data_IF_183085875030
#
_entry.id   IF_183085875030
#
_cell.length_a   1.000
_cell.length_b   1.000
_cell.length_c   1.000
_cell.angle_alpha   90.00
_cell.angle_beta   90.00
_cell.angle_gamma   90.00
#
_symmetry.space_group_name_H-M   'P 1'
#
loop_
_entity.id
_entity.type
_entity.pdbx_description
1 polymer ?
#
# COMPACT_ATOMS: atom_id res chain seq x y z
N UNK A 1 -22.12 5.38 -14.47
CA UNK A 1 -21.58 5.42 -13.40
C UNK A 1 -21.30 6.75 -13.33
N UNK A 2 -21.26 6.55 -11.96
CA UNK A 2 -21.42 8.08 -11.28
C UNK A 2 -19.78 8.99 -11.17
N UNK A 3 -18.86 8.29 -11.43
CA UNK A 3 -17.86 8.74 -11.89
C UNK A 3 -17.58 9.26 -13.11
N UNK A 4 -18.47 8.61 -14.06
CA UNK A 4 -18.65 8.95 -15.40
C UNK A 4 -19.08 10.88 -15.33
N UNK A 5 -20.40 10.79 -15.32
CA UNK A 5 -21.15 11.53 -15.09
C UNK A 5 -20.48 12.96 -14.56
N UNK A 6 -19.50 12.92 -13.37
CA UNK A 6 -19.46 13.82 -12.33
C UNK A 6 -17.97 13.94 -12.48
N UNK A 7 -17.31 13.44 -13.20
CA UNK A 7 -15.66 13.74 -13.39
C UNK A 7 -15.26 14.15 -14.42
N UNK A 8 -15.87 13.25 -15.72
CA UNK A 8 -15.53 13.41 -17.34
C UNK A 8 -16.07 14.27 -18.18
N UNK A 9 -17.75 13.71 -18.32
CA UNK A 9 -18.61 14.39 -18.59
C UNK A 9 -18.55 15.93 -18.54
N UNK A 10 -18.17 15.88 -16.91
CA UNK A 10 -18.30 17.54 -16.79
C UNK A 10 -17.03 18.00 -17.27
N UNK A 11 -16.24 17.62 -17.65
CA UNK A 11 -14.84 18.17 -18.35
C UNK A 11 -13.59 18.17 -17.19
N UNK A 12 -14.22 18.06 -15.92
CA UNK A 12 -13.24 18.27 -14.82
C UNK A 12 -11.85 17.32 -14.66
N UNK A 13 -12.00 16.09 -15.64
CA UNK A 13 -10.62 15.50 -15.61
C UNK A 13 -10.84 14.66 -17.21
N UNK A 14 -9.34 14.46 -17.60
CA UNK A 14 -9.16 13.78 -18.71
C UNK A 14 -9.22 12.28 -18.32
N UNK A 15 -9.44 11.16 -18.88
CA UNK A 15 -9.77 9.75 -18.35
C UNK A 15 -8.78 9.11 -18.20
N UNK A 16 -7.15 9.55 -18.83
CA UNK A 16 -6.25 9.38 -18.06
C UNK A 16 -5.57 10.29 -16.87
N UNK A 17 -5.88 11.40 -16.63
CA UNK A 17 -5.53 11.71 -15.62
C UNK A 17 -6.48 11.06 -14.52
N UNK A 18 -8.04 10.53 -14.69
CA UNK A 18 -8.47 9.84 -13.31
C UNK A 18 -7.84 8.28 -13.32
N UNK A 19 -7.35 8.15 -14.23
CA UNK A 19 -6.33 6.36 -14.17
C UNK A 19 -5.37 6.55 -13.21
N UNK A 20 -4.81 8.03 -13.65
CA UNK A 20 -3.39 8.36 -12.72
C UNK A 20 -3.74 8.69 -11.32
N UNK A 21 -4.98 9.35 -10.68
CA UNK A 21 -5.14 9.17 -10.09
C UNK A 21 -5.83 7.90 -9.46
N UNK A 22 -6.16 6.87 -10.06
CA UNK A 22 -6.41 6.00 -9.49
C UNK A 22 -5.38 4.85 -9.11
N UNK A 23 -4.45 4.81 -10.00
CA UNK A 23 -2.93 3.89 -9.43
C UNK A 23 -2.64 4.94 -7.94
N UNK A 24 -2.45 6.02 -7.93
CA UNK A 24 -2.27 6.84 -6.97
C UNK A 24 -3.12 6.50 -5.27
N UNK A 25 -4.38 5.64 -5.78
CA UNK A 25 -5.45 5.78 -4.46
C UNK A 25 -4.85 4.17 -4.78
N UNK A 26 -4.41 3.46 -5.81
CA UNK A 26 -3.98 1.71 -5.19
C UNK A 26 -3.10 1.81 -4.85
N UNK A 27 -1.83 2.73 -4.50
CA UNK A 27 -0.70 2.45 -3.52
C UNK A 27 -0.60 3.12 -1.98
N UNK A 28 -1.83 3.78 -1.94
CA UNK A 28 -2.20 3.72 -0.61
C UNK A 28 -3.36 2.87 -0.13
N UNK A 29 -3.95 1.99 -1.01
CA UNK A 29 -5.37 1.50 -0.38
C UNK A 29 -4.82 0.32 -0.93
N UNK A 30 -3.84 -0.62 -0.93
CA UNK A 30 -3.78 -1.77 -1.92
C UNK A 30 -4.74 -2.83 -1.55
N UNK A 31 -5.40 -2.64 -0.37
CA UNK A 31 -6.26 -4.00 -0.56
C UNK A 31 -7.04 -4.02 -1.33
N UNK A 32 -7.64 -2.91 -2.49
CA UNK A 32 -8.91 -3.28 -3.31
C UNK A 32 -7.94 -3.49 -4.69
N UNK A 33 -6.53 -3.84 -5.06
CA UNK A 33 -5.98 -3.67 -6.10
C UNK A 33 -6.49 -4.06 -7.31
N UNK A 34 -7.28 -5.38 -6.93
CA UNK A 34 -8.22 -6.07 -7.87
C UNK A 34 -9.30 -5.38 -8.52
N UNK A 35 -10.03 -4.29 -7.59
CA UNK A 35 -11.20 -3.34 -7.75
C UNK A 35 -10.51 -2.10 -8.25
N UNK A 36 -9.97 -1.50 -8.00
CA UNK A 36 -8.57 -0.64 -8.95
C UNK A 36 -8.40 -0.93 -10.26
N UNK A 37 -7.87 -2.09 -10.52
CA UNK A 37 -7.28 -2.58 -11.92
C UNK A 37 -8.73 -2.53 -12.64
N UNK A 38 -9.94 -3.00 -12.17
CA UNK A 38 -11.27 -3.00 -12.80
C UNK A 38 -11.55 -2.35 -13.24
N UNK A 39 -11.58 -0.64 -12.88
CA UNK A 39 -11.82 0.20 -12.88
C UNK A 39 -10.86 1.15 -13.93
N UNK A 40 -9.51 0.98 -13.86
CA UNK A 40 -8.82 1.30 -14.71
C UNK A 40 -9.24 0.18 -16.36
N UNK A 41 -9.36 -0.78 -16.16
CA UNK A 41 -9.86 -1.35 -17.24
C UNK A 41 -10.77 -0.86 -18.18
N UNK A 42 -12.12 -0.69 -17.30
CA UNK A 42 -13.62 -0.13 -17.85
C UNK A 42 -13.47 1.37 -18.39
N UNK A 43 -12.45 2.06 -18.07
CA UNK A 43 -12.01 3.32 -18.51
C UNK A 43 -11.23 3.65 -20.02
N UNK A 44 -10.38 2.43 -19.74
CA UNK A 44 -9.43 1.83 -21.00
C UNK A 44 -10.50 1.63 -21.96
N UNK A 45 -11.28 0.39 -21.71
CA UNK A 45 -12.00 0.61 -22.55
C UNK A 45 -12.83 1.59 -22.93
N UNK A 46 -13.71 1.91 -22.46
CA UNK A 46 -14.71 3.26 -22.84
C UNK A 46 -14.70 3.94 -23.35
N UNK A 47 -12.82 4.14 -23.13
CA UNK A 47 -12.60 5.66 -24.07
C UNK A 47 -11.71 5.28 -24.96
N UNK A 48 -11.40 4.11 -25.34
CA UNK A 48 -10.28 3.35 -26.40
C UNK A 48 -8.61 3.37 -26.18
N UNK A 49 -8.28 3.52 -24.69
CA UNK A 49 -7.12 3.87 -24.20
C UNK A 49 -6.18 2.87 -24.30
N UNK A 50 -5.41 2.97 -25.38
CA UNK A 50 -4.30 1.65 -25.54
C UNK A 50 -2.77 2.02 -25.29
N UNK A 51 -2.83 3.25 -24.71
CA UNK A 51 -1.40 3.43 -24.07
C UNK A 51 -1.24 4.41 -22.47
N UNK A 52 -0.40 4.34 -21.84
CA UNK A 52 -0.87 5.11 -20.65
C UNK A 52 1.09 5.38 -19.90
N UNK A 53 1.27 6.44 -20.17
CA UNK A 53 2.42 6.74 -19.47
C UNK A 53 2.71 7.31 -18.30
N UNK A 54 1.81 7.87 -17.57
CA UNK A 54 2.05 8.42 -16.50
C UNK A 54 1.64 7.54 -15.15
N UNK A 55 1.48 6.44 -15.14
CA UNK A 55 0.90 5.58 -13.88
C UNK A 55 2.41 4.64 -13.53
N UNK A 56 2.18 4.64 -12.11
CA UNK A 56 3.66 3.61 -11.74
C UNK A 56 4.19 1.90 -12.48
N UNK A 57 5.04 2.15 -12.50
CA UNK A 57 5.29 0.57 -13.17
C UNK A 57 4.89 -0.81 -12.86
N UNK A 58 4.71 -0.54 -11.39
CA UNK A 58 3.54 -1.04 -10.76
C UNK A 58 2.49 -1.43 -11.29
N UNK A 59 1.70 -0.93 -11.64
CA UNK A 59 0.30 -0.76 -11.86
C UNK A 59 0.07 -0.98 -13.76
N UNK A 60 0.42 -0.39 -14.23
CA UNK A 60 1.14 -1.21 -15.47
C UNK A 60 1.48 -2.70 -15.41
N UNK A 61 2.32 -3.41 -14.76
CA UNK A 61 2.65 -4.82 -14.73
C UNK A 61 1.69 -5.63 -14.30
N UNK A 62 0.77 -4.88 -13.42
CA UNK A 62 -0.22 -5.95 -13.12
C UNK A 62 -1.73 -6.19 -13.63
N UNK A 63 -1.79 -5.00 -14.54
CA UNK A 63 -2.70 -4.54 -15.42
C UNK A 63 -2.77 -5.29 -16.52
N UNK A 64 -1.67 -5.64 -17.26
CA UNK A 64 -0.95 -6.23 -18.48
C UNK A 64 -1.28 -7.79 -18.25
N UNK A 65 -0.79 -7.75 -16.57
CA UNK A 65 -0.92 -9.67 -16.38
C UNK A 65 -1.93 -10.20 -16.24
N UNK A 66 -2.72 -8.97 -15.81
CA UNK A 66 -4.49 -9.71 -15.20
C UNK A 66 -5.05 -9.53 -16.10
N UNK A 67 -5.01 -8.61 -17.14
CA UNK A 67 -6.05 -8.58 -18.86
C UNK A 67 -5.46 -9.37 -20.19
N UNK A 68 -3.93 -9.65 -19.52
CA UNK A 68 -3.47 -9.99 -21.28
C UNK A 68 -3.36 -8.48 -22.32
N UNK A 69 -3.28 -7.30 -21.71
CA UNK A 69 -3.03 -6.10 -22.65
C UNK A 69 -1.63 -5.50 -22.62
N UNK A 70 -1.03 -4.80 -23.68
CA UNK A 70 -0.42 -3.82 -23.11
C UNK A 70 -0.39 -2.45 -23.23
N UNK A 71 -0.72 -1.88 -22.02
CA UNK A 71 -1.00 -0.64 -21.84
C UNK A 71 -0.08 0.85 -22.11
N UNK A 72 1.40 0.58 -21.86
CA UNK A 72 2.48 1.08 -22.26
C UNK A 72 3.58 -0.11 -21.76
N UNK A 73 4.92 0.44 -21.55
CA UNK A 73 6.38 0.46 -21.37
C UNK A 73 6.60 0.38 -20.06
N UNK A 74 7.17 -1.15 -19.70
CA UNK A 74 7.85 -0.85 -17.93
C UNK A 74 9.20 -1.05 -18.36
N UNK A 75 10.03 -0.44 -17.72
CA UNK A 75 11.52 -0.81 -17.74
C UNK A 75 12.49 -2.01 -17.40
N UNK A 76 13.07 -3.15 -18.32
CA UNK A 76 13.55 -4.18 -18.06
C UNK A 76 13.78 -4.74 -16.75
N UNK A 77 14.16 -3.54 -16.12
CA UNK A 77 14.56 -3.88 -14.39
C UNK A 77 13.34 -3.98 -13.52
N UNK A 78 12.71 -2.90 -13.52
CA UNK A 78 11.51 -3.45 -13.48
C UNK A 78 10.53 -4.84 -13.20
N UNK A 79 10.77 -4.81 -14.64
CA UNK A 79 9.92 -6.49 -15.28
C UNK A 79 10.50 -7.58 -14.69
N UNK A 80 12.32 -7.72 -14.54
CA UNK A 80 12.56 -8.69 -13.95
C UNK A 80 12.98 -8.93 -12.54
N UNK A 81 12.52 -7.57 -11.97
CA UNK A 81 12.32 -7.48 -10.24
C UNK A 81 10.93 -7.95 -10.05
N UNK A 82 9.63 -7.81 -10.67
CA UNK A 82 8.49 -8.47 -10.39
C UNK A 82 7.76 -9.50 -11.03
N UNK A 83 8.69 -9.94 -11.84
CA UNK A 83 8.56 -11.59 -11.84
C UNK A 83 9.72 -12.29 -11.15
N UNK A 84 10.35 -11.78 -10.81
CA UNK A 84 11.17 -12.71 -10.20
C UNK A 84 10.82 -12.65 -8.23
N UNK A 85 9.99 -11.98 -7.69
CA UNK A 85 9.13 -11.54 -6.71
C UNK A 85 7.85 -12.01 -6.63
N UNK A 86 7.43 -12.52 -7.78
CA UNK A 86 6.35 -13.25 -7.99
C UNK A 86 4.97 -12.39 -7.73
N UNK A 87 5.35 -11.22 -8.31
CA UNK A 87 4.55 -10.07 -7.80
C UNK A 87 2.81 -10.34 -8.62
N UNK A 88 1.85 -9.80 -8.67
CA UNK A 88 0.60 -10.15 -8.81
C UNK A 88 -0.47 -9.58 -7.78
N UNK A 89 -1.84 -9.54 -8.59
CA UNK A 89 -3.18 -8.93 -7.43
C UNK A 89 -3.27 -9.25 -6.54
N UNK A 90 -2.79 -10.25 -6.02
CA UNK A 90 -2.77 -10.88 -4.75
C UNK A 90 -1.53 -10.25 -3.93
N UNK A 91 -1.61 -9.36 -3.39
CA UNK A 91 -0.33 -8.62 -2.63
C UNK A 91 0.61 -9.45 -1.25
N UNK A 92 -0.19 -10.13 -0.85
CA UNK A 92 0.14 -11.12 -0.22
C UNK A 92 -0.25 -12.78 -0.22
N UNK A 93 0.92 -13.25 0.00
CA UNK A 93 0.88 -15.08 0.03
C UNK A 93 -0.38 -15.53 1.10
N UNK A 94 -1.51 -15.94 1.31
CA UNK A 94 -2.48 -16.52 1.97
C UNK A 94 -2.04 -16.85 3.24
N UNK A 95 -0.98 -17.62 3.25
CA UNK A 95 -0.19 -18.19 4.47
C UNK A 95 0.96 -17.10 5.17
N UNK A 96 0.94 -16.27 4.40
CA UNK A 96 2.28 -14.36 5.53
C UNK A 96 1.48 -14.38 6.60
N UNK A 97 1.80 -13.76 6.88
CA UNK A 97 1.50 -12.74 8.24
C UNK A 97 1.34 -11.42 7.86
N UNK A 98 1.89 -10.84 6.74
CA UNK A 98 1.46 -10.07 6.06
C UNK A 98 -0.22 -9.69 5.65
N UNK A 99 -0.55 -11.06 4.67
CA UNK A 99 -1.91 -11.40 5.02
C UNK A 99 -2.53 -11.45 6.18
N UNK A 100 -2.19 -11.96 7.06
CA UNK A 100 -3.17 -11.85 8.16
C UNK A 100 -3.30 -10.47 8.95
N UNK A 101 -2.25 -9.77 9.11
CA UNK A 101 -2.45 -8.26 9.61
C UNK A 101 -3.29 -7.30 8.11
N UNK A 102 -3.14 -7.77 6.98
CA UNK A 102 -4.46 -7.06 5.98
C UNK A 102 -5.77 -7.70 6.03
N UNK A 103 -6.00 -8.89 6.87
CA UNK A 103 -7.48 -9.27 7.13
C UNK A 103 -7.45 -8.95 8.46
N UNK A 104 -6.51 -8.14 9.44
CA UNK A 104 -6.88 -7.92 10.62
C UNK A 104 -7.20 -9.76 11.88
N UNK A 105 -6.54 -10.53 11.01
CA UNK A 105 -6.97 -11.95 11.67
C UNK A 105 -5.90 -12.24 12.58
N UNK A 106 -6.30 -11.57 13.61
CA UNK A 106 -5.27 -11.87 14.73
C UNK A 106 -4.79 -13.26 15.80
N UNK A 107 -6.11 -14.14 15.35
CA UNK A 107 -5.86 -15.43 15.43
C UNK A 107 -4.15 -16.60 15.03
N UNK A 108 -4.38 -15.66 13.81
CA UNK A 108 -3.26 -16.53 12.85
C UNK A 108 -1.91 -15.67 12.99
N UNK A 109 -1.74 -14.23 13.97
CA UNK A 109 -1.05 -13.89 14.30
C UNK A 109 -0.06 -14.58 15.44
N UNK A 110 -1.37 -14.88 16.17
CA UNK A 110 -1.63 -15.78 17.61
C UNK A 110 -0.13 -16.85 17.28
N UNK A 111 -1.47 -18.17 16.35
CA UNK A 111 -0.54 -19.04 15.89
C UNK A 111 1.04 -18.88 15.25
N UNK A 112 1.08 -17.77 14.53
CA UNK A 112 2.46 -17.49 13.71
C UNK A 112 3.88 -17.09 14.90
N UNK A 113 2.84 -16.34 15.98
CA UNK A 113 4.04 -15.75 16.99
C UNK A 113 4.66 -16.61 17.92
N UNK A 114 3.67 -17.71 17.72
CA UNK A 114 4.01 -18.98 19.48
C UNK A 114 4.75 -20.10 18.53
N UNK A 115 5.03 -19.63 17.01
CA UNK A 115 5.91 -20.71 16.38
C UNK A 115 7.77 -19.98 16.52
N UNK A 116 8.33 -21.68 17.45
CA UNK A 116 9.83 -20.97 17.82
C UNK A 116 10.41 -20.38 16.52
N UNK A 117 10.57 -20.17 15.73
CA UNK A 117 11.29 -19.59 14.37
C UNK A 117 10.82 -18.37 14.15
N UNK A 118 9.78 -17.42 15.06
CA UNK A 118 8.81 -16.72 14.78
C UNK A 118 10.11 -15.14 15.43
N UNK A 119 9.98 -14.44 14.18
CA UNK A 119 10.66 -13.36 14.71
C UNK A 119 10.11 -12.36 13.94
N UNK A 120 9.81 -11.05 15.45
CA UNK A 120 9.45 -10.13 15.73
C UNK A 120 9.61 -8.55 15.01
N UNK A 121 10.81 -9.31 14.38
CA UNK A 121 11.36 -7.65 13.38
C UNK A 121 11.42 -8.62 12.14
N UNK A 122 10.67 -8.87 11.69
CA UNK A 122 10.47 -9.10 10.08
C UNK A 122 9.67 -7.72 9.56
N UNK A 123 10.13 -7.76 8.41
CA UNK A 123 9.69 -6.41 7.95
C UNK A 123 9.16 -7.10 6.21
N UNK A 124 8.63 -6.06 5.64
CA UNK A 124 8.07 -6.01 4.04
C UNK A 124 8.73 -5.08 2.88
N UNK A 125 9.48 -5.26 2.12
CA UNK A 125 10.37 -4.28 1.30
C UNK A 125 9.41 -4.56 -0.06
N UNK A 126 8.67 -3.83 -0.37
CA UNK A 126 7.45 -3.80 -1.58
C UNK A 126 7.59 -2.50 -2.50
N UNK A 127 7.45 -2.71 -3.30
CA UNK A 127 6.62 -1.34 -4.77
C UNK A 127 5.19 -1.22 -4.50
N UNK A 128 4.56 -2.57 -3.77
CA UNK A 128 3.09 -2.36 -3.52
C UNK A 128 2.90 -0.65 -2.76
N UNK A 129 3.78 -0.47 -1.78
CA UNK A 129 3.73 0.21 -0.69
C UNK A 129 4.21 1.57 -0.99
N UNK A 130 4.26 2.78 -0.44
CA UNK A 130 4.74 4.22 -0.39
C UNK A 130 6.20 4.40 -0.44
N UNK A 131 6.63 5.06 -0.83
CA UNK A 131 7.95 5.11 -0.59
C UNK A 131 8.39 6.06 0.64
N UNK A 132 9.41 5.94 1.63
CA UNK A 132 9.08 7.20 2.59
C UNK A 132 10.26 8.54 1.90
N UNK A 133 9.64 9.63 3.05
CA UNK A 133 9.96 10.41 2.54
C UNK A 133 11.78 10.68 2.39
N UNK A 134 12.63 10.14 3.32
CA UNK A 134 13.98 9.98 3.24
C UNK A 134 14.25 9.08 2.39
N UNK A 135 14.11 8.25 2.31
CA UNK A 135 14.60 6.89 1.39
C UNK A 135 15.22 7.56 0.08
N UNK A 136 14.29 8.61 -0.80
CA UNK A 136 14.85 8.73 -1.79
C UNK A 136 16.21 9.32 -1.48
N UNK A 137 16.97 9.55 -1.05
CA UNK A 137 18.68 9.78 -1.07
C UNK A 137 19.17 8.58 -0.49
N UNK A 138 19.17 7.40 -0.29
CA UNK A 138 19.66 6.19 0.11
C UNK A 138 19.98 4.98 -1.07
N UNK A 139 17.91 5.34 -1.29
CA UNK A 139 18.09 3.82 -2.37
C UNK A 139 16.26 4.09 -2.60
N UNK A 140 16.10 4.89 -3.72
CA UNK A 140 15.10 5.55 -4.33
C UNK A 140 13.79 4.99 -5.03
N UNK A 141 14.30 3.48 -4.35
CA UNK A 141 13.18 2.52 -5.36
C UNK A 141 12.30 2.21 -4.46
N UNK A 142 12.84 1.48 -2.95
CA UNK A 142 11.91 0.79 -1.98
C UNK A 142 11.49 0.96 -0.74
N UNK A 143 11.16 0.73 -0.17
CA UNK A 143 10.67 1.64 1.65
C UNK A 143 10.52 -0.16 2.15
N UNK A 144 11.05 -0.63 3.86
CA UNK A 144 11.07 -1.36 4.10
C UNK A 144 10.08 -0.86 5.42
N UNK A 145 8.94 -1.99 5.27
CA UNK A 145 8.03 -1.75 6.79
C UNK A 145 8.08 -2.68 7.40
N UNK A 146 8.12 -2.23 8.68
CA UNK A 146 7.59 -3.35 10.28
C UNK A 146 6.16 -4.27 10.08
N UNK A 147 6.10 -4.77 10.98
CA UNK A 147 4.74 -5.58 11.33
C UNK A 147 3.81 -4.26 11.64
N UNK A 148 4.31 -3.48 12.91
CA UNK A 148 3.51 -2.63 13.52
C UNK A 148 3.03 -1.48 12.15
N UNK A 149 4.06 -1.15 11.39
CA UNK A 149 3.97 -0.18 10.49
C UNK A 149 2.64 -0.74 9.25
N UNK A 150 2.33 -2.04 9.00
CA UNK A 150 1.78 -2.45 8.22
C UNK A 150 0.40 -2.65 8.46
N UNK A 151 0.04 -3.24 10.28
CA UNK A 151 -0.65 -2.88 10.99
C UNK A 151 -1.86 -1.15 10.85
N UNK A 152 -0.68 -0.23 10.44
CA UNK A 152 -1.28 1.46 10.79
C UNK A 152 -1.53 1.18 9.35
N UNK A 153 -1.55 0.92 8.54
CA UNK A 153 -0.90 1.06 6.91
C UNK A 153 -2.91 0.43 6.53
N UNK A 154 -3.04 -0.81 6.99
CA UNK A 154 -4.39 -1.42 6.84
C UNK A 154 -5.51 -1.00 7.73
N UNK A 155 -5.09 -0.38 8.98
CA UNK A 155 -6.08 -0.31 9.94
C UNK A 155 -6.42 -1.59 10.65
N UNK A 156 -5.22 -2.97 10.98
CA UNK A 156 -5.19 -3.60 12.14
C UNK A 156 -5.23 -3.83 13.53
N UNK A 157 -6.18 -3.16 13.63
CA UNK A 157 -6.75 -2.96 15.33
C UNK A 157 -6.23 -4.00 16.43
N UNK A 158 -6.69 -5.73 16.15
CA UNK A 158 -6.48 -6.37 16.95
C UNK A 158 -4.68 -7.00 16.72
N UNK A 159 -4.45 -6.78 15.73
CA UNK A 159 -3.23 -6.79 15.20
C UNK A 159 -2.10 -6.09 16.16
N UNK A 160 -2.38 -4.81 15.62
CA UNK A 160 -1.48 -3.71 16.09
C UNK A 160 -1.77 -4.07 17.46
N UNK A 161 -3.10 -4.07 18.48
CA UNK A 161 -3.02 -3.96 20.01
C UNK A 161 -1.93 -5.05 20.38
N UNK A 162 -2.08 -6.62 19.84
CA UNK A 162 -1.41 -7.65 20.07
C UNK A 162 0.18 -7.85 19.77
N UNK A 163 0.57 -6.98 18.29
CA UNK A 163 2.51 -7.17 18.61
C UNK A 163 2.68 -5.73 19.80
N UNK A 164 1.79 -5.14 20.11
CA UNK A 164 2.16 -3.97 21.07
C UNK A 164 2.34 -4.69 22.65
N UNK A 165 1.26 -5.36 22.64
CA UNK A 165 0.96 -6.21 24.24
C UNK A 165 1.93 -7.08 24.32
N UNK A 166 2.70 -8.15 23.37
CA UNK A 166 3.65 -9.34 23.21
C UNK A 166 4.61 -9.27 22.99
N UNK A 167 4.98 -8.10 22.23
CA UNK A 167 6.50 -8.00 21.56
C UNK A 167 6.97 -6.19 22.02
N UNK A 168 6.36 -5.42 22.78
CA UNK A 168 6.46 -4.32 22.73
C UNK A 168 7.23 -3.51 21.46
N UNK A 169 6.68 -3.88 20.33
CA UNK A 169 7.15 -2.92 19.32
C UNK A 169 6.92 -1.41 19.27
N UNK A 170 7.87 -0.64 18.84
CA UNK A 170 8.03 0.94 19.21
C UNK A 170 7.10 0.96 17.98
N UNK A 171 5.91 2.28 18.11
CA UNK A 171 5.71 3.39 17.42
C UNK A 171 6.72 4.05 16.44
N UNK A 172 6.26 4.33 15.21
CA UNK A 172 7.55 4.64 14.09
C UNK A 172 6.46 5.70 13.86
N UNK A 173 7.09 7.00 13.08
CA UNK A 173 6.81 7.92 12.79
C UNK A 173 6.13 7.19 11.50
N UNK A 174 6.15 6.64 11.18
CA UNK A 174 5.13 5.86 9.49
C UNK A 174 4.34 5.14 10.46
N UNK A 175 3.87 4.64 11.38
CA UNK A 175 2.88 4.32 12.15
C UNK A 175 1.58 5.45 12.29
N UNK A 176 2.13 6.46 12.47
CA UNK A 176 1.42 7.92 12.78
C UNK A 176 1.19 8.10 11.02
N UNK A 177 1.70 8.48 10.45
CA UNK A 177 1.35 8.49 9.22
C UNK A 177 0.43 7.68 8.30
N UNK A 178 0.99 6.67 8.59
CA UNK A 178 -0.13 5.26 8.18
C UNK A 178 -1.97 5.59 8.85
N UNK A 179 -1.64 5.73 10.04
CA UNK A 179 -2.81 5.54 11.05
C UNK A 179 -3.64 6.65 10.18
N UNK A 180 -3.60 7.75 9.84
CA UNK A 180 -4.13 8.95 9.42
C UNK A 180 -5.00 8.34 7.99
N UNK A 181 -3.93 7.58 7.07
CA UNK A 181 -4.39 6.78 5.88
C UNK A 181 -5.08 6.23 6.04
N UNK A 182 -5.49 4.80 6.88
CA UNK A 182 -6.13 4.00 7.40
C UNK A 182 -7.73 4.93 7.75
N UNK A 183 -7.36 5.98 8.38
CA UNK A 183 -8.54 6.76 9.35
C UNK A 183 -9.06 5.54 10.55
N UNK A 184 -8.09 5.21 11.02
CA UNK A 184 -9.29 4.36 12.10
C UNK A 184 -8.47 4.72 13.57
N UNK A 185 -9.70 5.26 14.09
CA UNK A 185 -9.43 6.30 15.41
C UNK A 185 -8.64 5.43 16.46
N UNK A 186 -8.77 4.09 16.69
CA UNK A 186 -8.28 3.30 17.23
C UNK A 186 -6.60 3.15 17.77
N UNK A 187 -6.22 3.43 16.25
CA UNK A 187 -4.71 3.36 16.22
C UNK A 187 -4.07 4.63 16.19
N UNK A 188 -4.72 5.55 15.19
CA UNK A 188 -4.41 7.06 15.73
C UNK A 188 -3.84 7.10 17.11
N UNK A 189 -5.21 7.25 17.99
CA UNK A 189 -5.15 7.73 19.17
C UNK A 189 -3.82 7.02 19.92
N UNK A 190 -3.28 5.79 19.84
CA UNK A 190 -2.24 5.16 20.37
C UNK A 190 -0.81 5.62 19.67
N UNK A 191 -1.00 6.00 18.38
CA UNK A 191 0.11 6.34 17.52
C UNK A 191 0.26 8.04 18.21
N UNK A 192 -0.80 8.49 18.01
CA UNK A 192 -0.62 10.35 18.99
C UNK A 192 0.03 10.55 20.14
N UNK A 193 0.16 8.92 20.67
CA UNK A 193 0.43 9.38 22.19
C UNK A 193 1.94 9.18 22.62
N UNK A 194 2.92 8.28 21.42
CA UNK A 194 4.01 8.43 21.31
C UNK A 194 4.83 9.44 19.93
N UNK A 195 4.07 10.01 19.37
CA UNK A 195 4.06 10.77 18.27
C UNK A 195 3.51 12.10 17.92
N UNK A 196 4.26 12.80 17.68
CA UNK A 196 3.67 13.83 17.67
C UNK A 196 3.55 14.34 15.92
N UNK A 197 2.06 14.87 15.34
CA UNK A 197 2.68 15.46 14.18
C UNK A 197 3.73 17.22 14.44
N UNK A 198 4.68 17.17 13.77
CA UNK A 198 5.14 18.59 14.20
C UNK A 198 4.72 19.48 12.89
N UNK A 199 4.35 20.48 13.19
CA UNK A 199 4.02 21.40 12.11
C UNK A 199 4.85 22.20 11.73
N UNK A 200 5.97 22.13 11.81
CA UNK A 200 6.99 22.55 10.75
C UNK A 200 7.22 21.48 9.71
N UNK A 201 7.15 22.32 8.59
CA UNK A 201 6.88 21.72 6.68
C UNK A 201 6.56 20.25 6.80
N UNK A 202 5.81 19.92 8.04
CA UNK A 202 4.51 18.63 7.57
C UNK A 202 5.57 17.19 7.98
N UNK A 203 6.93 17.40 8.89
CA UNK A 203 7.16 16.39 9.31
C UNK A 203 7.06 15.90 10.88
N UNK A 204 7.01 14.29 10.88
CA UNK A 204 5.98 13.77 12.36
C UNK A 204 7.54 13.12 13.14
N UNK A 205 7.57 13.62 14.41
CA UNK A 205 8.18 12.91 15.00
C UNK A 205 7.94 12.35 16.08
N UNK A 206 8.38 11.33 16.99
CA UNK A 206 7.83 10.79 18.09
C UNK A 206 8.77 10.76 18.93
N UNK A 207 7.89 10.93 20.57
CA UNK A 207 8.44 11.61 21.58
C UNK A 207 9.95 10.67 22.07
N UNK A 208 10.88 10.93 22.09
CA UNK A 208 12.26 9.80 22.54
C UNK A 208 11.70 9.72 24.14
#
# INVERSE_FOLDING_TARGET
MKIKVNLIENKVFLPVQIISKIDVALKFNNYYTREYLSLIKMICDEYHITRINNISPLTLYLFNKEYNIMLGDIEQSKLNLYENNHYSIEVHESTSIFRAIMDDNVGKIIFLAEQKEFDKNIAITSDFYPVRDYDFLSNPQLSTYNLLEICCYYGAVDCFKFLRTKFHLPITIDCLKFSFLSGVPDILNECLKECQPVLLYGVCNCIT
#
